data_IF_066739665025
#
_entry.id   IF_066739665025
#
_cell.length_a   1.000
_cell.length_b   1.000
_cell.length_c   1.000
_cell.angle_alpha   90.00
_cell.angle_beta   90.00
_cell.angle_gamma   90.00
#
_symmetry.space_group_name_H-M   'P 1'
#
loop_
_entity.id
_entity.type
_entity.pdbx_description
1 polymer ?
#
# COMPACT_ATOMS: atom_id res chain seq x y z
N UNK A 1 32.44 -18.35 14.90
CA UNK A 1 31.44 -16.93 15.31
C UNK A 1 30.17 -17.19 14.68
N UNK A 2 29.36 -17.91 15.10
CA UNK A 2 27.79 -18.29 14.60
C UNK A 2 26.72 -17.79 14.81
N UNK A 3 26.37 -16.67 14.53
CA UNK A 3 24.79 -16.19 14.46
C UNK A 3 24.63 -14.49 14.18
N UNK A 4 23.96 -14.43 12.94
CA UNK A 4 22.70 -13.88 12.90
C UNK A 4 21.48 -14.55 12.51
N UNK A 5 21.38 -16.09 12.30
CA UNK A 5 19.92 -16.79 11.58
C UNK A 5 18.89 -16.95 12.34
N UNK A 6 19.46 -16.54 14.32
CA UNK A 6 17.98 -17.03 15.07
C UNK A 6 16.86 -15.89 15.49
N UNK A 7 17.89 -14.51 15.15
CA UNK A 7 16.57 -13.35 15.23
C UNK A 7 15.64 -13.12 14.12
N UNK A 8 16.21 -13.76 12.84
CA UNK A 8 15.09 -13.37 11.71
C UNK A 8 14.04 -15.09 11.62
N UNK A 9 14.21 -15.68 12.41
CA UNK A 9 13.19 -16.63 12.74
C UNK A 9 12.28 -16.72 14.03
N UNK A 10 12.87 -15.87 14.69
CA UNK A 10 11.94 -15.62 15.52
C UNK A 10 10.89 -14.35 15.64
N UNK A 11 11.65 -13.64 14.19
CA UNK A 11 10.51 -12.80 13.26
C UNK A 11 9.15 -13.09 12.47
N UNK A 12 10.14 -14.35 11.71
CA UNK A 12 8.93 -15.18 11.22
C UNK A 12 8.41 -15.68 11.80
N UNK A 13 8.30 -16.32 12.86
CA UNK A 13 6.87 -16.68 13.75
C UNK A 13 6.53 -16.10 14.44
N UNK A 14 6.63 -14.63 14.89
CA UNK A 14 5.73 -13.62 15.22
C UNK A 14 4.70 -13.32 13.96
N UNK A 15 5.48 -12.45 12.65
CA UNK A 15 4.46 -12.30 11.91
C UNK A 15 3.50 -13.86 11.09
N UNK A 16 3.60 -14.90 11.37
CA UNK A 16 3.25 -15.80 11.43
C UNK A 16 1.98 -16.15 12.13
N UNK A 17 2.04 -15.78 13.28
CA UNK A 17 1.33 -15.56 14.26
C UNK A 17 0.33 -14.54 14.40
N UNK A 18 0.32 -13.59 14.05
CA UNK A 18 -0.14 -12.24 13.31
C UNK A 18 -0.98 -12.66 12.21
N UNK A 19 -0.59 -13.15 11.27
CA UNK A 19 -1.43 -13.87 10.39
C UNK A 19 -2.26 -14.88 10.56
N UNK A 20 -2.25 -15.87 11.41
CA UNK A 20 -3.30 -16.39 11.46
C UNK A 20 -4.28 -16.09 12.43
N UNK A 21 -3.79 -15.70 13.71
CA UNK A 21 -5.02 -14.98 14.56
C UNK A 21 -5.54 -13.91 13.43
N UNK A 22 -5.13 -13.13 12.68
CA UNK A 22 -6.00 -11.61 12.53
C UNK A 22 -6.44 -11.79 10.81
N UNK A 23 -5.64 -12.72 10.24
CA UNK A 23 -6.16 -12.56 8.41
C UNK A 23 -7.47 -12.46 8.18
N UNK A 24 -8.18 -13.36 8.86
CA UNK A 24 -9.82 -13.46 8.45
C UNK A 24 -10.72 -12.18 9.34
N UNK A 25 -10.42 -11.52 10.26
CA UNK A 25 -10.66 -10.57 10.71
C UNK A 25 -10.32 -9.33 9.24
N UNK A 26 -9.15 -9.14 9.27
CA UNK A 26 -8.40 -7.62 8.26
C UNK A 26 -9.54 -8.34 6.99
N UNK A 27 -9.51 -9.04 6.60
CA UNK A 27 -9.87 -9.70 5.20
C UNK A 27 -11.46 -9.34 4.90
N UNK A 28 -12.45 -9.23 5.95
CA UNK A 28 -13.77 -9.02 6.32
C UNK A 28 -14.09 -7.40 7.08
N UNK A 29 -12.78 -6.99 7.75
CA UNK A 29 -12.69 -5.25 7.74
C UNK A 29 -12.24 -4.58 6.11
N UNK A 30 -11.96 -5.79 5.70
CA UNK A 30 -11.14 -5.28 4.08
C UNK A 30 -12.69 -4.82 2.98
N UNK A 31 -13.12 -6.39 3.51
CA UNK A 31 -14.76 -6.64 2.41
C UNK A 31 -15.78 -5.75 2.76
N UNK A 32 -16.04 -4.89 4.02
CA UNK A 32 -16.73 -4.24 4.57
C UNK A 32 -16.30 -2.62 3.92
N UNK A 33 -15.38 -2.70 4.17
CA UNK A 33 -15.02 -1.05 3.21
C UNK A 33 -14.97 -1.33 1.84
N UNK A 34 -14.67 -2.28 1.10
CA UNK A 34 -14.45 -2.77 -0.30
C UNK A 34 -15.98 -2.84 -0.77
N UNK A 35 -17.27 -2.57 -0.27
CA UNK A 35 -18.16 -3.35 -0.76
C UNK A 35 -18.67 -3.20 -1.80
N UNK A 36 -18.47 -2.03 -3.03
CA UNK A 36 -18.58 -2.27 -4.28
C UNK A 36 -17.42 -2.89 -5.56
N UNK A 37 -16.69 -3.67 -4.70
CA UNK A 37 -15.51 -4.36 -5.45
C UNK A 37 -15.43 -5.54 -5.22
N UNK A 38 -16.16 -6.01 -4.53
CA UNK A 38 -16.25 -7.49 -4.37
C UNK A 38 -15.33 -7.86 -3.20
N UNK A 39 -15.09 -9.60 -2.69
CA UNK A 39 -14.49 -10.32 -2.24
C UNK A 39 -13.03 -10.38 -2.49
N UNK A 40 -12.55 -10.64 -3.81
CA UNK A 40 -11.45 -11.03 -4.56
C UNK A 40 -10.50 -9.71 -4.03
N UNK A 41 -10.48 -8.29 -3.88
CA UNK A 41 -9.77 -7.17 -4.10
C UNK A 41 -9.52 -7.17 -2.66
N UNK A 42 -10.46 -7.30 -1.25
CA UNK A 42 -10.42 -7.30 -0.24
C UNK A 42 -9.27 -9.03 0.45
N UNK A 43 -9.51 -9.34 -0.79
CA UNK A 43 -8.20 -11.15 -0.14
C UNK A 43 -7.05 -10.87 -0.55
N UNK A 44 -6.97 -9.81 -2.04
CA UNK A 44 -5.59 -9.36 -2.27
C UNK A 44 -4.61 -8.27 -1.71
N UNK A 45 -5.87 -7.03 -1.56
CA UNK A 45 -5.10 -6.12 -0.42
C UNK A 45 -4.72 -6.87 1.28
N UNK A 46 -5.19 -7.63 1.82
CA UNK A 46 -5.20 -8.11 2.61
C UNK A 46 -3.78 -9.22 2.49
N UNK A 47 -3.67 -9.64 1.64
CA UNK A 47 -1.72 -10.06 0.83
C UNK A 47 -1.07 -9.01 1.17
N UNK A 48 -1.26 -7.94 0.33
CA UNK A 48 -0.25 -7.23 0.68
C UNK A 48 -0.27 -6.37 1.48
N UNK A 49 -0.73 -6.24 2.56
CA UNK A 49 -0.80 -5.74 4.08
C UNK A 49 0.34 -6.60 4.68
N UNK A 50 0.14 -7.76 4.66
CA UNK A 50 1.03 -8.73 5.16
C UNK A 50 2.70 -8.61 4.36
N UNK A 51 2.51 -8.73 3.30
CA UNK A 51 3.82 -8.70 2.62
C UNK A 51 4.50 -7.29 2.75
N UNK A 52 3.92 -5.98 3.35
CA UNK A 52 4.47 -4.90 3.84
C UNK A 52 5.05 -5.50 5.22
N UNK A 53 3.98 -5.74 5.95
CA UNK A 53 4.92 -6.17 7.17
C UNK A 53 5.57 -6.90 7.03
N UNK A 54 6.18 -8.01 6.32
CA UNK A 54 7.32 -8.80 5.94
C UNK A 54 8.57 -8.43 5.46
N UNK A 55 8.04 -7.46 4.59
CA UNK A 55 9.01 -6.54 3.87
C UNK A 55 9.76 -5.08 4.81
N UNK A 56 9.28 -4.68 5.60
CA UNK A 56 9.28 -3.81 6.71
C UNK A 56 10.48 -4.45 7.83
N UNK A 57 11.80 -3.35 7.89
CA UNK A 57 12.75 -3.78 8.46
C UNK A 57 12.43 -3.82 9.80
N UNK A 58 11.03 -3.26 10.57
CA UNK A 58 10.88 -3.70 12.12
C UNK A 58 10.10 -5.24 12.51
N UNK A 59 10.05 -6.06 11.42
CA UNK A 59 9.56 -7.13 11.65
C UNK A 59 7.77 -6.99 12.52
N UNK A 60 7.41 -5.71 12.40
CA UNK A 60 6.29 -5.85 13.42
C UNK A 60 6.25 -6.32 15.07
N UNK A 61 7.81 -6.10 15.49
CA UNK A 61 7.71 -7.02 16.87
C UNK A 61 7.35 -6.63 18.36
N UNK A 62 7.17 -4.87 18.32
CA UNK A 62 6.46 -4.28 19.53
C UNK A 62 5.26 -3.83 19.59
N UNK A 63 5.34 -3.27 18.57
CA UNK A 63 3.62 -2.80 18.33
C UNK A 63 2.72 -3.28 17.85
N UNK A 64 2.93 -4.79 17.18
CA UNK A 64 2.16 -5.76 17.22
C UNK A 64 1.77 -6.38 17.40
N UNK A 65 2.52 -6.56 18.58
CA UNK A 65 2.22 -7.88 19.73
C UNK A 65 1.43 -6.59 20.81
N UNK A 66 1.49 -5.56 21.17
CA UNK A 66 0.29 -4.97 21.68
C UNK A 66 -0.88 -4.60 21.02
N UNK A 67 -1.15 -4.49 20.27
CA UNK A 67 -2.06 -3.70 19.87
C UNK A 67 -2.68 -4.35 18.07
N UNK A 68 -2.39 -5.81 17.89
CA UNK A 68 -2.21 -6.24 16.64
C UNK A 68 -3.21 -5.62 15.74
N UNK A 69 -4.77 -5.30 16.08
CA UNK A 69 -5.38 -5.24 14.87
C UNK A 69 -5.31 -3.33 14.64
N UNK A 70 -4.83 -2.82 15.76
CA UNK A 70 -4.89 -1.14 15.32
C UNK A 70 -3.35 -1.23 14.34
N UNK A 71 -2.52 -2.27 14.62
CA UNK A 71 -1.20 -1.74 14.04
C UNK A 71 -1.62 -2.05 12.06
N UNK A 72 -2.40 -3.29 11.94
CA UNK A 72 -2.74 -3.96 10.59
C UNK A 72 -3.72 -2.94 10.29
N UNK A 73 -4.70 -2.47 10.75
CA UNK A 73 -5.48 -1.29 10.47
C UNK A 73 -4.63 -0.21 9.45
N UNK A 74 -3.49 0.47 10.80
CA UNK A 74 -2.71 1.38 10.22
C UNK A 74 -2.20 1.22 8.86
N UNK A 75 -1.46 -0.46 8.50
CA UNK A 75 -0.92 -0.31 6.97
C UNK A 75 -2.25 -0.88 6.02
N UNK A 76 -2.88 -1.78 6.28
CA UNK A 76 -3.99 -1.24 5.88
C UNK A 76 -4.80 -0.23 4.85
N UNK A 77 -4.72 0.40 5.71
CA UNK A 77 -5.04 2.07 5.48
C UNK A 77 -4.12 2.58 4.41
N UNK A 78 -2.63 2.29 4.52
CA UNK A 78 -2.12 2.57 3.43
C UNK A 78 -1.61 2.48 2.35
N UNK A 79 -2.35 0.56 2.28
CA UNK A 79 -2.23 -0.27 1.07
C UNK A 79 -3.95 -0.10 0.27
N UNK A 80 -4.79 0.25 0.79
CA UNK A 80 -6.14 0.25 0.73
C UNK A 80 -6.01 2.26 -0.12
N UNK A 81 -5.79 2.59 0.55
CA UNK A 81 -5.31 4.37 -0.07
C UNK A 81 -4.98 4.39 -1.57
N UNK A 82 -3.51 3.83 -1.73
CA UNK A 82 -2.72 3.51 -2.55
C UNK A 82 -3.63 2.48 -3.75
N UNK A 83 -4.17 1.90 -3.52
CA UNK A 83 -4.96 0.62 -4.43
C UNK A 83 -5.81 1.29 -4.86
N UNK A 84 -6.83 2.92 -3.84
CA UNK A 84 -8.07 3.69 -4.29
C UNK A 84 -7.72 4.46 -5.51
N UNK A 85 -6.24 5.04 -5.21
CA UNK A 85 -5.60 5.82 -6.11
C UNK A 85 -5.09 5.34 -7.60
N UNK A 86 -4.66 4.43 -7.33
CA UNK A 86 -4.45 3.27 -8.79
C UNK A 86 -5.82 3.42 -9.61
N UNK A 87 -7.05 2.84 -8.82
CA UNK A 87 -7.97 2.37 -9.42
C UNK A 87 -9.15 3.82 -9.89
N UNK A 88 -8.95 4.86 -9.08
CA UNK A 88 -9.39 6.38 -9.73
C UNK A 88 -8.85 6.38 -10.69
N UNK A 89 -7.27 6.38 -11.25
CA UNK A 89 -6.70 7.06 -12.29
C UNK A 89 -7.48 6.09 -13.26
N UNK A 90 -7.43 4.80 -13.33
CA UNK A 90 -7.39 3.85 -13.95
C UNK A 90 -9.41 4.58 -14.90
N UNK A 91 -9.83 4.76 -13.62
CA UNK A 91 -11.42 4.44 -13.89
C UNK A 91 -11.67 6.32 -14.76
N UNK A 92 -10.75 7.20 -14.21
CA UNK A 92 -10.80 8.36 -15.10
C UNK A 92 -10.18 8.27 -16.30
N UNK A 93 -8.95 7.23 -16.75
CA UNK A 93 -8.77 7.31 -18.13
C UNK A 93 -9.89 6.56 -19.08
N UNK A 94 -10.55 5.50 -18.43
CA UNK A 94 -11.65 4.81 -19.09
C UNK A 94 -12.53 5.22 -19.15
N UNK A 95 -12.78 6.33 -18.44
CA UNK A 95 -13.74 7.37 -18.49
C UNK A 95 -13.26 8.40 -20.06
N UNK A 96 -12.59 9.43 -19.95
CA UNK A 96 -11.91 9.85 -20.70
C UNK A 96 -11.79 9.15 -22.45
N UNK A 97 -11.57 7.88 -22.48
CA UNK A 97 -11.14 7.05 -23.60
C UNK A 97 -13.04 6.99 -24.13
N UNK A 98 -13.59 6.78 -23.34
CA UNK A 98 -15.21 6.23 -23.38
C UNK A 98 -15.74 7.68 -24.47
N UNK A 99 -14.81 8.96 -24.45
CA UNK A 99 -15.09 10.32 -25.20
C UNK A 99 -14.47 10.15 -25.95
N UNK A 100 -13.77 9.66 -26.39
CA UNK A 100 -12.85 10.00 -27.94
C UNK A 100 -13.39 8.88 -28.75
N UNK A 101 -13.56 9.64 -29.89
CA UNK A 101 -13.83 8.84 -31.53
C UNK A 101 -13.47 8.05 -31.63
N UNK A 102 -13.90 6.85 -32.42
CA UNK A 102 -12.75 4.92 -32.71
C UNK A 102 -12.07 5.39 -33.34
N UNK A 103 -11.54 6.55 -34.28
CA UNK A 103 -10.33 6.78 -34.87
C UNK A 103 -9.42 7.74 -34.37
N UNK A 104 -9.31 8.06 -33.11
CA UNK A 104 -8.46 8.38 -32.03
C UNK A 104 -8.12 7.51 -30.91
N UNK A 105 -8.82 6.67 -31.01
CA UNK A 105 -8.58 5.70 -29.96
C UNK A 105 -7.51 5.00 -30.39
N UNK A 106 -6.41 5.31 -28.58
CA UNK A 106 -5.13 4.25 -28.92
C UNK A 106 -5.39 3.15 -28.80
N UNK A 107 -4.49 1.87 -29.33
CA UNK A 107 -4.74 0.39 -29.32
C UNK A 107 -4.27 -0.02 -27.93
N UNK A 108 -5.00 -1.44 -27.49
CA UNK A 108 -4.92 -2.00 -26.16
C UNK A 108 -3.41 -1.71 -25.35
N UNK A 109 -2.56 -2.02 -26.68
CA UNK A 109 -1.08 -1.96 -26.38
C UNK A 109 -0.42 -0.82 -25.65
N UNK A 110 -1.21 0.28 -26.89
CA UNK A 110 -0.69 1.63 -26.45
C UNK A 110 -1.41 2.47 -25.21
N UNK A 111 -2.41 1.87 -24.72
CA UNK A 111 -3.71 2.01 -23.72
C UNK A 111 -2.45 1.31 -22.10
N UNK A 112 -2.00 0.02 -22.53
CA UNK A 112 -1.20 -0.31 -21.29
C UNK A 112 -0.03 0.81 -20.51
N UNK A 113 0.29 0.90 -22.46
CA UNK A 113 1.32 2.06 -21.98
C UNK A 113 1.47 3.46 -20.96
N UNK A 114 0.25 3.66 -21.57
CA UNK A 114 -0.26 4.92 -20.97
C UNK A 114 -0.50 5.04 -19.53
N UNK A 115 -1.89 4.24 -19.41
CA UNK A 115 -1.75 3.82 -17.82
C UNK A 115 -0.33 3.52 -17.39
N UNK A 116 0.75 2.48 -17.52
CA UNK A 116 1.56 2.30 -16.85
C UNK A 116 2.55 3.91 -16.69
N UNK A 117 2.62 4.55 -17.56
CA UNK A 117 3.17 6.05 -17.57
C UNK A 117 2.39 6.76 -16.53
N UNK A 118 1.25 6.75 -16.67
CA UNK A 118 0.34 7.69 -15.72
C UNK A 118 0.63 7.23 -14.05
N UNK A 119 1.00 5.82 -13.93
CA UNK A 119 1.22 5.38 -12.50
C UNK A 119 2.78 5.74 -12.13
N UNK A 120 3.86 5.40 -13.27
CA UNK A 120 5.25 5.89 -12.42
C UNK A 120 5.11 7.75 -12.24
N UNK A 121 4.14 8.28 -12.99
CA UNK A 121 4.50 9.62 -13.07
C UNK A 121 3.58 10.06 -11.57
N UNK A 122 2.32 9.66 -11.35
CA UNK A 122 1.94 9.57 -9.82
C UNK A 122 2.51 9.33 -9.06
N UNK A 123 3.36 7.58 -9.15
CA UNK A 123 4.04 7.65 -7.95
C UNK A 123 5.33 8.27 -7.53
N UNK A 124 6.12 9.27 -8.64
CA UNK A 124 7.41 10.12 -8.81
C UNK A 124 6.60 11.32 -8.10
N UNK A 125 5.15 12.07 -8.22
CA UNK A 125 5.05 13.08 -7.36
C UNK A 125 4.76 12.92 -6.36
N UNK A 126 3.82 11.97 -6.12
CA UNK A 126 3.83 11.68 -4.48
C UNK A 126 5.53 11.83 -3.89
N UNK A 127 6.55 11.18 -4.55
CA UNK A 127 7.68 11.25 -3.36
C UNK A 127 8.07 12.38 -3.43
N UNK A 128 8.29 13.15 -4.44
CA UNK A 128 8.29 14.48 -4.17
C UNK A 128 7.82 15.34 -3.58
N UNK A 129 6.44 15.13 -3.27
CA UNK A 129 5.45 15.79 -2.34
C UNK A 129 6.11 15.60 -0.43
N UNK A 130 6.67 14.67 -0.64
CA UNK A 130 7.09 14.23 1.13
C UNK A 130 8.16 14.70 1.25
N UNK A 131 9.02 14.53 0.03
CA UNK A 131 10.31 15.42 0.43
C UNK A 131 10.61 17.04 0.77
N UNK A 132 9.31 17.79 0.14
CA UNK A 132 8.89 19.27 0.41
C UNK A 132 7.87 18.96 1.85
N UNK A 133 7.68 17.89 2.97
CA UNK A 133 6.82 18.42 3.65
C UNK A 133 8.34 18.08 4.71
N UNK A 134 8.93 17.02 4.32
CA UNK A 134 10.32 16.68 5.31
C UNK A 134 11.36 17.69 5.32
N UNK A 135 12.05 18.63 4.44
CA UNK A 135 12.26 19.54 4.28
C UNK A 135 12.09 21.06 4.99
N UNK A 136 10.69 20.97 5.69
CA UNK A 136 9.55 21.92 6.38
C UNK A 136 9.91 21.47 8.21
N UNK A 137 10.40 20.30 8.29
CA UNK A 137 11.00 20.06 9.71
C UNK A 137 11.88 19.89 10.10
N UNK A 138 13.09 20.24 9.12
CA UNK A 138 14.18 20.26 9.21
C UNK A 138 15.24 21.38 9.71
N UNK A 139 13.84 22.57 9.17
CA UNK A 139 13.99 24.01 9.19
C UNK A 139 13.75 24.67 10.67
N UNK A 140 13.10 23.28 11.71
CA UNK A 140 12.70 23.98 13.03
C UNK A 140 13.76 23.94 14.27
N UNK A 141 15.06 23.65 13.78
CA UNK A 141 16.10 22.70 15.07
C UNK A 141 16.88 23.74 15.48
N UNK A 142 17.12 25.10 14.10
CA UNK A 142 18.48 25.51 14.68
C UNK A 142 17.83 27.79 15.30
N UNK A 143 16.66 27.61 15.84
CA UNK A 143 16.22 28.75 16.52
C UNK A 143 15.98 28.96 17.64
N UNK A 144 16.97 27.87 18.90
CA UNK A 144 17.33 28.21 20.25
C UNK A 144 18.70 27.83 20.57
N UNK A 145 18.87 29.08 20.72
CA UNK A 145 20.15 29.35 21.35
C UNK A 145 19.78 30.19 22.48
#
# INVERSE_FOLDING_TARGET
>A
MNAPSSCLSADRDGVATLYRENHAWLRNWLAYRLRSWGRGVADDLAHDTFLRILASRDGGQREAIRQPRAYLTRIANCVLVSWRRRQSLELAWLEALATLPEPLQPSPEQQSVIVETLHELDALLETCVFYTSDAAEETACVELG
#
